data_IF_974019035042
#
_entry.id   IF_974019035042
#
_cell.length_a   1.000
_cell.length_b   1.000
_cell.length_c   1.000
_cell.angle_alpha   90.00
_cell.angle_beta   90.00
_cell.angle_gamma   90.00
#
_symmetry.space_group_name_H-M   'P 1'
#
loop_
_entity.id
_entity.type
_entity.pdbx_description
1 polymer ?
#
# COMPACT_ATOMS: atom_id res chain seq x y z
N UNK A 1 -55.39 38.81 39.87
CA UNK A 1 -53.66 39.22 39.43
C UNK A 1 -53.35 38.33 38.72
N UNK A 2 -53.42 38.50 37.16
CA UNK A 2 -52.48 37.62 36.03
C UNK A 2 -51.48 38.28 35.83
N UNK A 3 -50.67 37.60 36.07
CA UNK A 3 -48.66 37.38 36.14
C UNK A 3 -48.72 37.29 34.66
N UNK A 4 -48.40 38.38 33.72
CA UNK A 4 -48.15 38.07 32.16
C UNK A 4 -46.36 37.58 31.89
N UNK A 5 -45.94 36.41 31.45
CA UNK A 5 -44.41 36.18 31.29
C UNK A 5 -43.61 36.54 30.00
N UNK A 6 -43.24 37.33 29.89
CA UNK A 6 -43.01 38.01 28.33
C UNK A 6 -41.61 36.89 28.28
N UNK A 7 -41.76 36.31 27.37
CA UNK A 7 -39.68 35.38 26.59
C UNK A 7 -39.86 36.37 25.71
N UNK A 8 -38.53 36.63 26.16
CA UNK A 8 -37.75 37.50 25.16
C UNK A 8 -36.77 36.45 24.32
N UNK A 9 -36.99 36.55 22.99
CA UNK A 9 -36.36 35.62 21.91
C UNK A 9 -35.10 36.37 22.18
N UNK A 10 -33.67 35.71 22.19
CA UNK A 10 -32.42 35.91 21.97
C UNK A 10 -32.18 35.15 20.88
N UNK A 11 -32.47 35.84 19.19
CA UNK A 11 -32.02 35.40 18.10
C UNK A 11 -30.29 35.96 18.18
N UNK A 12 -29.31 35.00 18.88
CA UNK A 12 -28.14 35.05 18.82
C UNK A 12 -27.92 34.39 17.28
N UNK A 13 -27.49 35.46 16.32
CA UNK A 13 -27.09 35.16 14.99
C UNK A 13 -25.55 34.73 15.28
N UNK A 14 -25.06 33.74 15.14
CA UNK A 14 -23.35 32.72 15.05
C UNK A 14 -23.18 33.65 13.82
N UNK A 15 -22.44 35.31 14.07
CA UNK A 15 -21.45 35.25 12.91
C UNK A 15 -20.32 34.01 12.77
N UNK A 16 -20.30 33.55 11.94
CA UNK A 16 -19.20 32.96 10.86
C UNK A 16 -17.84 33.93 10.85
N UNK A 17 -16.91 33.83 12.83
CA UNK A 17 -15.97 34.39 11.76
C UNK A 17 -14.81 33.67 10.74
N UNK A 18 -14.75 33.43 9.38
CA UNK A 18 -14.16 33.97 8.55
C UNK A 18 -12.68 34.14 9.48
N UNK A 19 -12.21 33.12 9.54
CA UNK A 19 -10.66 33.95 10.01
C UNK A 19 -10.05 33.60 8.78
N UNK A 20 -9.86 34.87 8.16
CA UNK A 20 -8.79 35.54 7.52
C UNK A 20 -7.29 35.04 7.39
N UNK A 21 -7.17 33.34 6.66
CA UNK A 21 -5.87 32.47 6.97
C UNK A 21 -4.94 33.54 6.56
N UNK A 22 -3.86 33.91 6.41
CA UNK A 22 -2.95 34.97 6.13
C UNK A 22 -1.94 34.29 5.00
N UNK A 23 -2.14 34.59 3.97
CA UNK A 23 -1.56 33.67 2.61
C UNK A 23 0.05 33.62 3.16
N UNK A 24 0.47 32.32 3.14
CA UNK A 24 1.72 31.54 3.54
C UNK A 24 2.00 31.04 5.02
N UNK A 25 0.91 30.78 5.88
CA UNK A 25 0.73 30.05 6.34
C UNK A 25 0.00 29.10 6.54
N UNK A 26 -0.61 28.57 5.16
CA UNK A 26 -1.73 27.83 5.33
C UNK A 26 -1.07 26.53 4.87
N UNK A 27 -1.43 25.17 5.27
CA UNK A 27 -0.41 24.10 5.73
C UNK A 27 -0.63 23.67 3.96
N UNK A 28 -0.19 22.63 3.34
CA UNK A 28 -0.28 21.79 2.55
C UNK A 28 -0.98 20.09 2.96
N UNK A 29 -1.51 19.95 2.72
CA UNK A 29 -2.14 18.42 2.91
C UNK A 29 -1.20 17.26 2.05
N UNK A 30 -0.90 16.10 2.65
CA UNK A 30 -0.07 15.07 1.88
C UNK A 30 -1.04 13.57 2.33
N UNK A 31 -1.39 13.11 1.29
CA UNK A 31 -1.64 11.55 1.50
C UNK A 31 -0.59 10.96 0.82
N UNK A 32 -0.64 9.88 1.68
CA UNK A 32 0.13 9.09 1.63
C UNK A 32 -0.69 6.88 1.64
N UNK A 33 -0.41 6.57 0.58
CA UNK A 33 -1.18 5.43 0.18
C UNK A 33 -0.37 4.26 -0.23
N UNK A 34 -0.54 3.11 0.50
CA UNK A 34 0.42 2.08 0.06
C UNK A 34 -0.55 1.20 -0.02
N UNK A 35 -0.49 0.28 -1.82
CA UNK A 35 -0.76 -0.18 -1.95
C UNK A 35 -0.17 -1.36 -1.96
N UNK A 36 -1.10 -2.66 -0.96
CA UNK A 36 -0.15 -3.92 -0.56
C UNK A 36 -1.22 -4.85 -1.47
N UNK A 37 -0.73 -5.59 -2.24
CA UNK A 37 -1.16 -6.94 -3.46
C UNK A 37 0.06 -7.88 -3.18
N UNK A 38 -1.59 -9.39 -3.51
CA UNK A 38 -0.50 -10.05 -4.02
C UNK A 38 -1.65 -10.67 -5.12
N UNK A 39 -1.23 -11.41 -6.33
CA UNK A 39 -2.13 -12.04 -6.87
C UNK A 39 -2.85 -13.24 -5.80
N UNK A 40 -4.13 -14.02 -6.79
CA UNK A 40 -4.69 -14.88 -6.48
C UNK A 40 -3.72 -16.18 -6.33
N UNK A 41 -3.20 -16.82 -5.47
CA UNK A 41 -2.62 -17.81 -5.91
C UNK A 41 -3.54 -19.27 -5.36
N UNK A 42 -3.46 -20.35 -6.30
CA UNK A 42 -4.17 -21.29 -6.03
C UNK A 42 -3.23 -22.13 -5.07
N UNK A 43 -3.91 -22.97 -4.19
CA UNK A 43 -3.55 -24.09 -3.69
C UNK A 43 -3.82 -25.53 -4.65
N UNK A 44 -2.99 -26.00 -4.73
CA UNK A 44 -2.92 -27.64 -5.04
C UNK A 44 -4.28 -28.01 -4.27
N UNK A 45 -4.98 -28.70 -5.15
CA UNK A 45 -6.58 -29.37 -5.22
C UNK A 45 -6.38 -30.45 -4.40
N UNK A 46 -4.75 -30.99 -4.53
CA UNK A 46 -5.00 -32.64 -3.95
C UNK A 46 -3.98 -32.52 -2.29
N UNK A 47 -3.09 -31.55 -2.26
CA UNK A 47 -2.26 -31.47 -0.98
C UNK A 47 -2.78 -30.08 -0.16
N UNK A 48 -3.59 -29.08 -0.79
CA UNK A 48 -4.03 -28.01 -0.35
C UNK A 48 -2.82 -27.11 0.26
N UNK A 49 -1.39 -27.28 -0.45
CA UNK A 49 -0.46 -26.42 -0.72
C UNK A 49 -0.36 -25.26 -1.45
N UNK A 50 -0.21 -23.82 -0.94
CA UNK A 50 0.23 -22.70 -1.75
C UNK A 50 1.67 -23.14 -2.77
N UNK A 51 1.79 -22.79 -4.07
CA UNK A 51 2.79 -23.04 -4.88
C UNK A 51 4.31 -21.91 -4.53
N UNK A 52 3.29 -20.68 -3.94
CA UNK A 52 4.23 -19.68 -3.84
C UNK A 52 4.35 -18.94 -2.62
N UNK A 53 5.30 -18.26 -1.85
CA UNK A 53 5.41 -17.83 -0.53
C UNK A 53 5.22 -16.64 -0.17
N UNK A 54 4.98 -15.83 -1.43
CA UNK A 54 5.07 -14.58 -1.30
C UNK A 54 3.92 -13.94 -0.43
N UNK A 55 2.69 -14.29 0.09
CA UNK A 55 1.59 -13.60 1.06
C UNK A 55 2.38 -13.90 2.24
N UNK A 56 3.16 -15.38 2.76
CA UNK A 56 3.56 -15.28 4.28
C UNK A 56 4.97 -14.90 4.19
N UNK A 57 5.84 -14.36 3.44
CA UNK A 57 6.79 -13.59 3.66
C UNK A 57 6.76 -11.80 3.56
N UNK A 58 5.93 -11.44 2.75
CA UNK A 58 5.69 -10.61 3.17
C UNK A 58 4.49 -10.29 4.16
N UNK A 59 3.91 -10.76 4.70
CA UNK A 59 3.27 -11.18 6.10
C UNK A 59 4.29 -10.54 7.33
N UNK A 60 5.45 -11.43 6.88
CA UNK A 60 6.55 -11.47 8.26
C UNK A 60 7.35 -9.79 8.13
N UNK A 61 7.11 -9.64 7.33
CA UNK A 61 8.13 -8.09 6.74
C UNK A 61 7.10 -7.13 6.87
N UNK A 62 6.87 -6.38 5.22
CA UNK A 62 5.90 -5.21 5.11
C UNK A 62 4.14 -5.15 5.31
N UNK A 63 3.41 -6.17 5.53
CA UNK A 63 2.20 -5.93 6.02
C UNK A 63 2.18 -5.84 7.22
N UNK A 64 3.02 -5.93 7.89
CA UNK A 64 2.94 -6.28 9.69
C UNK A 64 3.74 -4.69 9.99
N UNK A 65 4.80 -4.82 10.08
CA UNK A 65 6.03 -3.23 10.47
C UNK A 65 5.36 -2.25 9.63
N UNK A 66 5.02 -2.18 8.84
CA UNK A 66 4.45 -0.28 7.79
C UNK A 66 3.46 0.02 8.92
N UNK A 67 2.68 -0.78 9.09
CA UNK A 67 1.54 -0.75 9.83
C UNK A 67 2.03 -0.25 11.16
N UNK A 68 2.55 -1.44 12.20
CA UNK A 68 3.08 -1.31 13.62
C UNK A 68 4.09 -0.26 13.75
N UNK A 69 5.25 -0.11 13.08
CA UNK A 69 5.71 1.45 13.24
C UNK A 69 4.78 3.00 13.72
N UNK A 70 4.18 2.85 13.13
CA UNK A 70 2.84 4.23 13.19
C UNK A 70 2.77 4.54 14.46
N UNK A 71 2.34 3.10 15.59
CA UNK A 71 2.10 3.90 16.32
C UNK A 71 3.23 4.18 17.53
N UNK A 72 4.49 4.67 16.88
CA UNK A 72 5.77 5.93 17.73
C UNK A 72 5.28 7.28 16.85
N UNK A 73 4.24 7.18 15.71
CA UNK A 73 4.09 8.23 15.13
C UNK A 73 2.70 8.88 15.32
N UNK A 74 2.05 9.27 16.28
CA UNK A 74 0.57 9.43 16.32
C UNK A 74 -0.32 10.05 15.52
N UNK A 75 0.61 11.00 15.15
CA UNK A 75 0.15 12.35 14.46
C UNK A 75 0.43 12.03 12.80
N UNK A 76 0.74 10.88 12.52
CA UNK A 76 1.13 10.71 11.24
C UNK A 76 -0.15 9.88 10.73
N UNK A 77 -0.79 10.14 9.81
CA UNK A 77 -2.16 9.39 9.15
C UNK A 77 -1.78 9.09 7.61
N UNK A 78 -1.88 8.13 7.15
CA UNK A 78 -1.80 7.47 6.03
C UNK A 78 -3.22 6.47 5.37
N UNK A 79 -3.12 6.08 4.50
CA UNK A 79 -3.74 5.10 3.70
C UNK A 79 -3.30 3.76 3.35
N UNK A 80 -3.65 2.48 3.74
CA UNK A 80 -3.36 1.46 3.78
C UNK A 80 -4.36 0.69 2.92
N UNK A 81 -3.91 -0.11 1.49
CA UNK A 81 -5.27 -0.29 0.39
C UNK A 81 -4.54 -2.03 0.42
N UNK A 82 -5.62 -2.54 1.11
CA UNK A 82 -5.52 -4.07 1.46
C UNK A 82 -6.17 -4.50 0.26
N UNK A 83 -5.53 -5.65 -0.86
CA UNK A 83 -6.06 -6.17 -1.51
C UNK A 83 -7.02 -7.44 -1.09
N UNK A 84 -8.39 -7.33 -1.60
CA UNK A 84 -9.30 -8.62 -0.58
C UNK A 84 -8.75 -9.72 -0.96
N UNK A 85 -8.16 -10.08 -2.23
CA UNK A 85 -6.92 -11.65 -2.38
C UNK A 85 -6.29 -11.75 -1.36
N UNK A 86 -5.48 -10.49 -0.95
CA UNK A 86 -4.76 -10.61 0.04
C UNK A 86 -5.05 -11.34 1.07
N UNK A 87 -5.86 -10.55 2.13
CA UNK A 87 -6.58 -10.62 3.17
C UNK A 87 -7.03 -11.93 3.09
N UNK A 88 -7.68 -12.88 2.29
CA UNK A 88 -8.34 -13.97 2.22
C UNK A 88 -6.94 -14.98 2.22
N UNK A 89 -6.23 -15.15 1.50
CA UNK A 89 -4.84 -15.36 1.48
C UNK A 89 -4.11 -15.32 3.09
N UNK A 90 -4.26 -14.16 3.50
CA UNK A 90 -3.46 -13.99 5.10
C UNK A 90 -4.35 -14.80 5.99
N UNK A 91 -6.05 -15.26 5.72
CA UNK A 91 -6.67 -15.55 6.46
C UNK A 91 -6.45 -17.23 6.51
N UNK A 92 -6.45 -17.46 5.50
CA UNK A 92 -5.91 -18.93 5.07
C UNK A 92 -4.50 -19.55 5.86
N UNK A 93 -3.53 -18.13 5.77
CA UNK A 93 -2.31 -18.51 7.07
C UNK A 93 -3.00 -19.13 8.15
N UNK A 94 -2.87 -17.71 9.13
CA UNK A 94 -3.84 -17.90 10.01
C UNK A 94 -4.33 -18.94 10.43
N UNK A 95 -5.25 -19.63 9.70
CA UNK A 95 -5.99 -20.49 9.64
C UNK A 95 -5.05 -21.91 9.51
N UNK A 96 -3.56 -22.08 9.17
CA UNK A 96 -2.91 -22.56 8.89
C UNK A 96 -2.47 -23.42 7.96
N UNK A 97 -3.24 -22.88 6.75
CA UNK A 97 -2.35 -23.22 5.62
C UNK A 97 -0.56 -23.11 5.45
N UNK A 98 -0.32 -24.05 4.00
CA UNK A 98 1.22 -23.47 4.36
C UNK A 98 1.16 -23.56 2.72
N UNK A 99 2.39 -23.15 2.18
CA UNK A 99 3.03 -22.92 1.53
C UNK A 99 4.11 -23.96 0.60
N UNK A 100 4.52 -24.28 -0.32
CA UNK A 100 5.73 -25.23 -0.64
C UNK A 100 7.04 -24.75 0.09
N UNK A 101 7.25 -23.67 -0.08
CA UNK A 101 8.96 -23.62 0.58
C UNK A 101 8.73 -23.79 2.18
N UNK A 102 7.62 -23.21 3.41
CA UNK A 102 7.66 -23.75 4.35
C UNK A 102 7.47 -25.08 4.43
N UNK A 103 6.57 -26.02 3.60
CA UNK A 103 6.44 -27.47 4.09
C UNK A 103 7.48 -28.00 3.62
N UNK A 104 8.41 -27.41 2.66
CA UNK A 104 10.04 -28.56 2.41
C UNK A 104 11.02 -28.23 3.45
N UNK A 105 10.73 -25.99 4.14
CA UNK A 105 11.42 -26.12 5.09
C UNK A 105 11.22 -26.88 6.45
N UNK A 106 10.41 -27.38 6.76
CA UNK A 106 10.01 -28.35 8.01
C UNK A 106 10.67 -29.62 7.66
N UNK A 107 11.00 -29.95 6.37
CA UNK A 107 11.58 -31.53 6.80
C UNK A 107 12.32 -31.70 7.04
N UNK A 108 12.95 -32.47 8.43
CA UNK A 108 14.52 -32.80 9.10
C UNK A 108 15.14 -32.81 8.10
N UNK A 109 16.32 -31.78 7.55
CA UNK A 109 17.04 -31.85 6.80
C UNK A 109 18.29 -33.38 6.78
N UNK A 110 17.92 -34.00 7.39
CA UNK A 110 18.80 -35.52 7.29
C UNK A 110 17.71 -36.47 6.60
N UNK A 111 16.39 -35.87 6.24
CA UNK A 111 15.23 -36.45 5.46
C UNK A 111 14.99 -35.78 4.20
N UNK A 112 15.43 -34.99 3.89
CA UNK A 112 15.37 -34.41 2.39
C UNK A 112 15.63 -35.51 1.28
N UNK A 113 14.80 -35.55 -0.25
CA UNK A 113 15.02 -36.66 -0.99
C UNK A 113 15.95 -35.72 -1.80
N UNK A 114 16.46 -36.14 -2.99
CA UNK A 114 17.21 -35.08 -3.96
C UNK A 114 16.39 -34.28 -4.93
N UNK A 115 14.90 -34.08 -4.77
CA UNK A 115 13.91 -33.89 -5.17
C UNK A 115 14.00 -32.16 -4.52
N UNK A 116 13.91 -32.57 -3.51
CA UNK A 116 13.73 -31.70 -2.37
C UNK A 116 15.39 -30.21 -1.95
N UNK A 117 15.81 -31.22 -1.70
CA UNK A 117 17.48 -30.67 -1.81
C UNK A 117 17.70 -29.53 -3.28
N UNK A 118 17.27 -30.47 -4.28
CA UNK A 118 17.73 -29.54 -5.43
C UNK A 118 16.61 -28.21 -5.41
N UNK A 119 15.36 -28.59 -5.17
CA UNK A 119 14.22 -27.46 -4.53
C UNK A 119 14.74 -26.01 -3.62
N UNK A 120 15.55 -26.61 -3.09
CA UNK A 120 16.32 -25.50 -1.49
C UNK A 120 17.63 -25.36 -2.51
N UNK A 121 18.32 -25.34 -3.62
CA UNK A 121 19.48 -25.06 -3.84
C UNK A 121 18.75 -24.07 -5.32
N UNK A 122 17.69 -24.23 -5.79
CA UNK A 122 17.23 -23.69 -6.82
C UNK A 122 15.81 -22.32 -6.00
N UNK A 123 15.56 -22.38 -5.05
CA UNK A 123 14.37 -21.62 -4.78
C UNK A 123 14.60 -20.76 -3.15
N UNK A 124 15.59 -21.29 -2.47
CA UNK A 124 15.88 -20.46 -1.35
C UNK A 124 16.87 -19.62 -1.13
N UNK A 125 17.20 -18.75 -1.92
CA UNK A 125 18.01 -18.00 -2.60
C UNK A 125 17.18 -16.79 -3.07
N UNK A 126 15.62 -16.91 -2.98
CA UNK A 126 14.23 -15.95 -3.81
C UNK A 126 14.21 -14.90 -3.44
N UNK A 127 15.56 -14.14 -3.05
CA UNK A 127 14.93 -12.82 -2.13
C UNK A 127 16.34 -11.36 -2.61
N UNK A 128 16.65 -10.37 -2.02
CA UNK A 128 17.39 -9.17 -2.60
C UNK A 128 18.68 -9.83 -2.51
N UNK A 129 19.82 -9.79 -3.05
CA UNK A 129 21.03 -9.45 -2.88
C UNK A 129 21.64 -9.17 -1.41
N UNK A 130 20.99 -7.78 -1.27
CA UNK A 130 21.21 -6.75 -0.03
C UNK A 130 20.96 -7.45 0.76
N UNK A 131 19.44 -8.05 1.10
CA UNK A 131 19.49 -9.15 2.47
C UNK A 131 20.40 -9.92 2.57
N UNK A 132 20.60 -10.90 1.42
CA UNK A 132 21.41 -12.41 1.54
C UNK A 132 22.75 -11.71 2.45
N UNK A 133 22.92 -10.30 2.16
CA UNK A 133 24.09 -10.45 2.56
C UNK A 133 24.45 -9.42 4.03
N UNK A 134 23.61 -9.28 4.41
CA UNK A 134 23.35 -8.59 5.85
C UNK A 134 23.63 -10.25 6.84
N UNK A 135 23.18 -11.45 6.09
CA UNK A 135 23.62 -12.54 6.74
C UNK A 135 24.92 -13.47 6.64
N UNK A 136 26.05 -13.37 7.15
CA UNK A 136 27.11 -13.76 6.45
C UNK A 136 26.86 -15.61 6.32
N UNK A 137 26.28 -16.48 7.02
CA UNK A 137 26.27 -17.55 6.70
C UNK A 137 24.89 -17.76 5.78
N UNK A 138 24.49 -16.91 5.14
CA UNK A 138 23.19 -17.26 3.82
C UNK A 138 24.21 -16.59 2.47
N UNK A 139 25.23 -15.48 2.88
CA UNK A 139 26.12 -15.07 1.92
C UNK A 139 26.97 -16.55 1.74
N UNK A 140 27.25 -16.87 2.55
CA UNK A 140 28.38 -18.22 2.80
C UNK A 140 28.09 -19.30 1.31
N UNK A 141 26.44 -19.79 2.31
CA UNK A 141 25.43 -20.90 1.40
C UNK A 141 25.53 -20.53 -0.06
N UNK A 142 24.93 -19.37 -0.27
CA UNK A 142 25.25 -18.85 -1.64
C UNK A 142 26.15 -18.91 -2.37
N UNK A 143 27.30 -18.47 -2.54
CA UNK A 143 28.89 -19.10 -2.47
C UNK A 143 29.04 -20.18 -3.41
N UNK A 144 28.69 -21.16 -1.92
CA UNK A 144 28.84 -22.59 -2.17
C UNK A 144 28.10 -23.18 -2.81
N UNK A 145 26.91 -22.98 -3.46
CA UNK A 145 25.82 -22.89 -4.49
C UNK A 145 26.58 -22.90 -5.78
N UNK A 146 26.66 -21.45 -5.60
CA UNK A 146 27.41 -20.90 -7.25
C UNK A 146 28.77 -21.38 -7.42
N UNK A 147 29.75 -21.89 -6.88
CA UNK A 147 30.45 -22.96 -6.65
C UNK A 147 30.46 -24.01 -7.36
N UNK A 148 29.13 -24.58 -6.97
CA UNK A 148 28.93 -25.95 -7.48
C UNK A 148 29.49 -27.16 -6.15
N UNK A 149 29.72 -26.41 -5.03
CA UNK A 149 30.01 -27.19 -4.23
C UNK A 149 29.13 -27.95 -2.84
N UNK A 150 29.35 -29.19 -2.79
CA UNK A 150 28.19 -30.65 -2.26
C UNK A 150 27.97 -29.44 -0.67
N UNK A 151 26.84 -29.74 -0.31
CA UNK A 151 26.10 -29.24 0.68
C UNK A 151 26.08 -30.37 1.65
N UNK A 152 26.43 -30.58 3.10
CA UNK A 152 26.26 -31.59 3.88
C UNK A 152 24.64 -30.86 4.57
N UNK A 153 24.31 -32.11 5.39
CA UNK A 153 22.80 -32.29 6.33
C UNK A 153 22.93 -30.38 6.80
N UNK A 154 24.07 -30.35 7.82
CA UNK A 154 24.09 -28.82 8.52
C UNK A 154 23.71 -27.63 7.37
N UNK A 155 24.26 -27.27 6.27
CA UNK A 155 24.06 -26.60 5.05
C UNK A 155 22.68 -26.76 4.71
N UNK A 156 22.06 -27.72 4.33
CA UNK A 156 20.64 -27.22 4.11
C UNK A 156 19.92 -27.31 5.25
N UNK A 157 19.85 -27.64 6.54
CA UNK A 157 19.33 -27.27 7.46
C UNK A 157 19.88 -25.56 7.71
N UNK A 158 20.92 -24.97 7.35
CA UNK A 158 20.64 -23.69 8.13
C UNK A 158 20.50 -22.97 6.93
N UNK A 159 20.40 -23.20 5.31
CA UNK A 159 19.26 -22.81 4.18
C UNK A 159 18.00 -22.54 4.43
N UNK A 160 17.16 -23.88 4.81
CA UNK A 160 16.28 -24.22 5.20
C UNK A 160 15.76 -22.92 6.33
N UNK A 161 16.47 -22.80 7.28
CA UNK A 161 16.54 -21.22 8.22
C UNK A 161 16.64 -20.11 7.92
N UNK A 162 17.84 -20.02 6.69
CA UNK A 162 18.22 -19.01 6.73
C UNK A 162 17.49 -17.84 5.80
N UNK A 163 16.50 -18.67 4.76
CA UNK A 163 15.68 -18.23 3.70
C UNK A 163 14.62 -18.04 4.36
N UNK A 164 14.29 -18.31 5.60
CA UNK A 164 12.65 -17.63 6.26
C UNK A 164 13.37 -16.89 7.56
N UNK A 165 14.30 -17.27 7.96
CA UNK A 165 14.47 -15.78 8.72
C UNK A 165 15.10 -14.31 8.37
N UNK A 166 15.50 -14.24 6.86
CA UNK A 166 15.90 -12.98 5.87
C UNK A 166 14.51 -12.52 5.35
N UNK A 167 13.77 -13.12 5.59
CA UNK A 167 12.24 -12.59 5.09
C UNK A 167 11.31 -11.81 6.78
N UNK A 168 12.01 -11.82 7.29
CA UNK A 168 11.95 -11.42 8.89
C UNK A 168 12.13 -9.83 8.88
N UNK A 169 11.46 -9.01 8.97
CA UNK A 169 11.70 -7.18 9.10
C UNK A 169 12.92 -7.42 10.48
N UNK A 170 13.60 -6.23 9.85
CA UNK A 170 14.76 -6.31 10.70
C UNK A 170 13.90 -5.50 12.20
N UNK A 171 13.42 -5.05 12.38
CA UNK A 171 12.56 -4.79 13.53
C UNK A 171 12.31 -5.94 14.65
N UNK A 172 11.62 -6.98 13.56
CA UNK A 172 11.45 -8.70 14.83
C UNK A 172 12.64 -8.92 14.84
N UNK A 173 13.27 -9.15 14.00
CA UNK A 173 14.74 -9.68 14.21
C UNK A 173 15.77 -8.85 15.52
N UNK A 174 15.60 -7.65 15.79
CA UNK A 174 16.01 -7.08 17.27
C UNK A 174 15.44 -8.05 18.64
N UNK A 175 14.19 -8.33 18.52
CA UNK A 175 13.17 -8.83 19.18
C UNK A 175 13.53 -10.39 19.43
N UNK A 176 13.56 -11.08 21.47
CA UNK A 176 13.36 -12.28 21.43
C UNK A 176 11.89 -13.01 21.09
N UNK A 177 12.08 -14.11 20.74
CA UNK A 177 13.41 -15.11 20.54
C UNK A 177 13.45 -15.14 19.35
N UNK A 178 13.54 -14.24 18.06
CA UNK A 178 14.59 -13.97 17.07
C UNK A 178 15.80 -13.69 17.08
N UNK A 179 16.27 -12.97 17.78
CA UNK A 179 17.11 -11.76 18.69
C UNK A 179 18.85 -13.05 18.65
N UNK A 180 18.33 -14.07 19.54
CA UNK A 180 18.67 -15.42 19.98
C UNK A 180 19.19 -15.90 18.64
N UNK A 181 18.38 -16.04 17.50
CA UNK A 181 18.63 -16.70 16.65
C UNK A 181 19.36 -16.37 15.46
N UNK A 182 19.42 -14.58 15.62
CA UNK A 182 20.06 -14.15 14.91
C UNK A 182 21.78 -14.00 15.44
N UNK A 183 21.73 -13.85 16.63
CA UNK A 183 22.91 -13.64 17.32
C UNK A 183 23.72 -15.33 17.33
N UNK A 184 22.77 -16.55 17.03
CA UNK A 184 23.60 -17.76 16.43
C UNK A 184 24.31 -17.62 15.39
N UNK A 185 23.75 -17.48 14.34
CA UNK A 185 24.02 -16.99 13.27
C UNK A 185 24.16 -18.07 11.98
N UNK A 186 24.59 -19.63 13.13
CA UNK A 186 24.55 -20.88 12.07
C UNK A 186 24.95 -22.05 13.10
N UNK A 187 24.61 -23.10 12.69
CA UNK A 187 24.63 -24.78 12.52
C UNK A 187 23.12 -24.66 13.94
N UNK A 188 22.42 -24.04 12.99
CA UNK A 188 20.98 -24.10 13.29
C UNK A 188 20.32 -25.93 13.83
N UNK A 189 19.42 -25.80 14.64
CA UNK A 189 18.75 -27.17 15.46
C UNK A 189 17.09 -27.15 14.80
N UNK A 190 16.63 -28.30 13.91
CA UNK A 190 15.47 -28.51 13.62
C UNK A 190 14.11 -27.75 14.80
N UNK A 191 14.55 -27.71 16.33
CA UNK A 191 14.00 -26.47 17.75
C UNK A 191 14.16 -25.08 16.60
N UNK A 192 15.11 -25.03 16.54
CA UNK A 192 15.02 -23.35 16.43
C UNK A 192 14.49 -22.60 14.94
N UNK A 193 14.42 -23.74 13.51
CA UNK A 193 13.04 -23.69 12.75
C UNK A 193 11.91 -24.23 13.35
N UNK A 194 11.67 -24.75 14.12
CA UNK A 194 10.37 -24.59 14.89
C UNK A 194 9.91 -23.15 15.84
N UNK A 195 11.22 -22.72 16.00
CA UNK A 195 10.82 -20.98 17.09
C UNK A 195 10.21 -20.24 15.79
N UNK A 196 11.65 -20.19 14.82
CA UNK A 196 11.24 -19.07 13.45
C UNK A 196 10.01 -19.71 12.81
N UNK A 197 9.37 -20.78 12.51
CA UNK A 197 7.69 -20.80 12.53
C UNK A 197 6.81 -20.46 13.10
N UNK A 198 6.78 -20.71 14.65
CA UNK A 198 6.39 -20.23 15.38
C UNK A 198 5.55 -18.59 15.16
N UNK A 199 7.02 -17.77 14.98
CA UNK A 199 6.81 -16.53 15.41
C UNK A 199 6.66 -15.85 13.91
N UNK A 200 7.14 -16.29 12.62
CA UNK A 200 6.07 -16.18 11.64
C UNK A 200 4.58 -16.54 11.50
N UNK A 201 4.02 -17.33 12.20
CA UNK A 201 2.75 -17.61 12.50
C UNK A 201 2.15 -16.61 13.58
N UNK A 202 2.70 -16.17 13.68
CA UNK A 202 2.46 -14.75 15.32
C UNK A 202 2.62 -13.73 14.14
N UNK A 203 3.56 -13.27 13.29
CA UNK A 203 3.54 -12.01 12.95
C UNK A 203 2.30 -11.97 11.54
N UNK A 204 2.10 -13.07 11.35
CA UNK A 204 1.05 -13.08 10.42
C UNK A 204 -0.72 -12.82 10.43
N UNK A 205 -0.83 -13.45 11.92
CA UNK A 205 -1.99 -13.25 12.95
C UNK A 205 -2.29 -11.40 13.43
N UNK A 206 -1.32 -10.71 13.26
CA UNK A 206 -1.01 -9.47 13.72
C UNK A 206 -1.12 -8.71 12.18
N UNK A 207 -1.43 -9.27 11.43
CA UNK A 207 -1.30 -8.39 10.12
C UNK A 207 -2.69 -7.59 9.86
N UNK A 208 -3.61 -8.59 10.19
CA UNK A 208 -5.49 -7.73 10.32
C UNK A 208 -5.57 -7.12 11.26
N UNK A 209 -5.60 -7.40 12.82
CA UNK A 209 -5.26 -6.85 13.58
C UNK A 209 -4.59 -5.42 13.94
N UNK A 210 -3.96 -5.24 13.62
CA UNK A 210 -2.70 -4.01 13.90
C UNK A 210 -3.47 -3.49 12.57
N UNK A 211 -3.75 -3.26 11.45
CA UNK A 211 -4.64 -2.28 10.41
C UNK A 211 -5.77 -1.77 11.00
N UNK A 212 -6.60 -3.14 11.87
CA UNK A 212 -7.72 -2.48 12.63
C UNK A 212 -7.82 -1.85 13.55
N UNK A 213 -7.06 -2.31 14.31
CA UNK A 213 -6.65 -1.11 15.90
C UNK A 213 -6.61 0.40 15.29
N UNK A 214 -5.41 0.72 14.12
CA UNK A 214 -5.04 1.54 13.77
C UNK A 214 -6.15 2.55 12.84
N UNK A 215 -6.72 1.82 12.22
CA UNK A 215 -8.15 2.16 11.80
C UNK A 215 -8.89 2.71 12.71
N UNK A 216 -9.59 2.08 14.04
CA UNK A 216 -10.18 2.60 15.33
C UNK A 216 -9.90 3.43 15.58
N UNK A 217 -8.77 3.44 15.94
CA UNK A 217 -7.75 5.04 16.71
C UNK A 217 -8.45 6.13 15.58
N UNK A 218 -8.39 5.76 14.20
CA UNK A 218 -8.25 7.09 13.45
C UNK A 218 -7.36 7.88 13.09
N UNK A 219 -6.05 6.55 12.78
CA UNK A 219 -4.88 7.18 12.67
C UNK A 219 -4.45 6.83 11.10
N UNK A 220 -5.25 5.33 10.76
CA UNK A 220 -5.40 5.02 9.28
C UNK A 220 -6.75 4.97 8.49
N UNK A 221 -6.54 5.05 7.25
CA UNK A 221 -7.83 4.62 6.22
C UNK A 221 -7.30 3.16 5.90
N UNK A 222 -7.99 2.43 5.87
CA UNK A 222 -7.82 0.84 5.41
C UNK A 222 -8.62 1.00 4.20
N UNK A 223 -8.51 0.85 2.95
CA UNK A 223 -9.00 1.10 1.73
C UNK A 223 -9.16 -0.15 0.93
N UNK A 224 -9.77 -0.73 -0.24
CA UNK A 224 -9.92 -1.64 -0.75
C UNK A 224 -9.72 -1.59 -2.32
N UNK A 225 -9.57 -2.68 -3.18
CA UNK A 225 -9.24 -3.09 -4.60
C UNK A 225 -10.72 -3.86 -4.85
N UNK A 226 -10.87 -4.07 -6.08
CA UNK A 226 -11.83 -5.32 -6.61
C UNK A 226 -11.27 -6.20 -6.08
N UNK A 227 -12.12 -7.82 -5.94
CA UNK A 227 -11.59 -8.42 -5.14
C UNK A 227 -10.53 -9.74 -5.32
N UNK A 228 -10.30 -9.30 -6.75
CA UNK A 228 -9.24 -10.55 -7.32
C UNK A 228 -8.48 -9.36 -7.92
N UNK A 229 -8.08 -8.51 -7.84
CA UNK A 229 -7.75 -7.12 -8.41
C UNK A 229 -7.82 -7.33 -10.55
N UNK A 230 -8.76 -7.03 -10.82
CA UNK A 230 -8.83 -7.01 -11.94
C UNK A 230 -9.13 -5.51 -12.41
N UNK A 231 -8.53 -5.52 -13.98
CA UNK A 231 -8.85 -3.70 -14.44
C UNK A 231 -10.48 -3.95 -14.38
N UNK A 232 -10.68 -3.05 -13.75
CA UNK A 232 -12.46 -3.02 -14.44
C UNK A 232 -12.81 -2.40 -15.24
N UNK A 233 -12.36 -1.47 -15.85
CA UNK A 233 -13.11 -0.61 -16.95
C UNK A 233 -12.69 -2.00 -18.16
N UNK A 234 -11.60 -3.07 -18.29
CA UNK A 234 -11.92 -4.18 -19.04
C UNK A 234 -12.34 -5.41 -18.73
N UNK A 235 -13.39 -5.21 -17.55
CA UNK A 235 -14.13 -6.21 -17.37
C UNK A 235 -15.45 -5.82 -17.76
N UNK A 236 -15.53 -4.59 -17.90
CA UNK A 236 -17.10 -3.62 -18.88
C UNK A 236 -16.62 -4.01 -20.17
N UNK A 237 -16.33 -3.35 -20.75
CA UNK A 237 -15.64 -4.00 -22.16
C UNK A 237 -14.07 -3.37 -22.41
N UNK A 238 -14.19 -4.54 -23.00
CA UNK A 238 -12.31 -4.60 -23.40
C UNK A 238 -11.78 -3.43 -24.73
N UNK A 239 -13.14 -2.87 -25.17
CA UNK A 239 -12.95 -1.64 -26.00
C UNK A 239 -12.40 -0.43 -25.41
N UNK A 240 -12.48 -0.23 -24.28
CA UNK A 240 -12.08 0.70 -23.21
C UNK A 240 -10.55 1.12 -23.24
N UNK A 241 -9.82 -0.26 -23.71
CA UNK A 241 -8.60 -0.30 -23.40
C UNK A 241 -7.92 0.83 -24.73
N UNK A 242 -8.90 1.09 -25.74
CA UNK A 242 -8.30 1.87 -27.05
C UNK A 242 -8.34 3.08 -26.70
N UNK A 243 -9.12 3.81 -25.73
CA UNK A 243 -8.70 4.98 -24.98
C UNK A 243 -7.48 5.15 -25.15
N UNK A 244 -6.89 4.41 -23.88
CA UNK A 244 -5.29 4.49 -23.46
C UNK A 244 -4.01 4.32 -25.11
N UNK A 245 -4.68 3.23 -25.56
CA UNK A 245 -3.84 2.85 -26.81
C UNK A 245 -5.10 2.77 -27.82
N UNK A 246 -5.27 3.66 -29.21
CA UNK A 246 -5.79 3.96 -30.06
C UNK A 246 -5.44 3.13 -31.11
N UNK A 247 -4.13 2.45 -31.40
CA UNK A 247 -3.45 2.03 -32.18
C UNK A 247 -3.88 0.43 -31.77
N UNK A 248 -4.48 -0.27 -30.39
CA UNK A 248 -4.26 -1.47 -29.92
C UNK A 248 -4.60 -2.51 -30.96
N UNK A 249 -3.85 -3.74 -31.49
CA UNK A 249 -4.70 -4.82 -31.95
C UNK A 249 -5.35 -5.56 -30.97
N UNK A 250 -7.14 -5.36 -30.88
CA UNK A 250 -8.04 -5.94 -30.59
C UNK A 250 -8.45 -7.39 -30.36
N UNK A 251 -8.66 -8.28 -29.30
CA UNK A 251 -8.46 -9.53 -29.56
C UNK A 251 -9.94 -9.85 -30.64
N UNK A 252 -10.01 -11.04 -31.17
CA UNK A 252 -10.80 -11.23 -32.13
C UNK A 252 -12.23 -11.58 -31.79
N UNK A 253 -12.56 -11.75 -30.38
CA UNK A 253 -13.59 -11.90 -29.47
C UNK A 253 -13.60 -10.77 -28.52
N UNK A 254 -14.76 -10.04 -28.38
CA UNK A 254 -15.00 -8.95 -27.81
C UNK A 254 -15.38 -9.83 -25.93
N UNK A 255 -14.52 -9.14 -24.86
CA UNK A 255 -15.04 -9.41 -23.53
C UNK A 255 -15.92 -8.38 -22.85
N UNK A 256 -17.12 -8.62 -22.25
CA UNK A 256 -17.81 -7.75 -22.23
C UNK A 256 -18.43 -8.30 -20.73
N UNK A 257 -18.31 -8.40 -19.73
CA UNK A 257 -18.34 -9.00 -18.33
C UNK A 257 -18.97 -7.84 -17.24
N UNK A 258 -19.86 -6.98 -17.67
CA UNK A 258 -19.62 -5.96 -16.39
C UNK A 258 -20.66 -6.51 -15.19
N UNK A 259 -21.27 -7.79 -15.37
CA UNK A 259 -21.83 -8.62 -13.85
C UNK A 259 -20.82 -9.12 -13.33
N UNK A 260 -19.46 -9.17 -13.97
CA UNK A 260 -18.26 -9.60 -12.99
C UNK A 260 -17.69 -8.76 -12.38
N UNK A 261 -17.73 -7.51 -13.02
CA UNK A 261 -16.82 -6.19 -12.33
C UNK A 261 -17.71 -5.93 -11.20
N UNK A 262 -19.32 -5.63 -11.06
CA UNK A 262 -20.03 -5.41 -10.12
C UNK A 262 -19.77 -6.68 -9.14
N UNK A 263 -19.77 -8.09 -8.94
CA UNK A 263 -19.01 -8.79 -8.40
C UNK A 263 -17.89 -8.82 -7.44
N UNK A 264 -17.21 -8.17 -8.36
CA UNK A 264 -15.84 -8.13 -8.04
C UNK A 264 -15.75 -7.13 -7.05
N UNK A 265 -16.67 -5.80 -6.88
CA UNK A 265 -16.83 -4.85 -6.48
C UNK A 265 -17.42 -5.00 -4.68
N UNK A 266 -18.20 -5.78 -5.10
CA UNK A 266 -19.63 -6.47 -4.05
C UNK A 266 -18.23 -7.79 -2.92
N UNK A 267 -18.10 -8.39 -4.07
CA UNK A 267 -17.44 -9.65 -3.16
C UNK A 267 -16.17 -8.68 -1.81
N UNK A 268 -15.42 -7.16 -2.54
CA UNK A 268 -14.14 -6.87 -2.01
C UNK A 268 -15.09 -6.01 -0.72
N UNK A 269 -16.02 -5.25 -1.23
CA UNK A 269 -16.81 -4.72 0.36
C UNK A 269 -17.33 -5.72 1.18
N UNK A 270 -17.53 -6.59 1.07
CA UNK A 270 -17.87 -7.37 1.85
C UNK A 270 -16.90 -7.71 2.60
N UNK A 271 -16.29 -8.41 2.34
CA UNK A 271 -14.76 -8.94 2.92
C UNK A 271 -14.05 -8.10 3.67
N UNK A 272 -14.04 -7.04 3.60
CA UNK A 272 -13.40 -5.66 3.73
C UNK A 272 -14.74 -5.51 5.26
N UNK A 273 -15.94 -5.38 4.99
CA UNK A 273 -16.84 -5.77 6.10
C UNK A 273 -16.91 -6.64 7.35
N UNK A 274 -16.47 -7.72 6.70
CA UNK A 274 -16.34 -8.88 7.90
C UNK A 274 -14.98 -8.67 8.64
N UNK A 275 -14.11 -8.26 8.25
CA UNK A 275 -13.01 -8.12 9.07
C UNK A 275 -12.86 -7.02 10.05
N UNK A 276 -13.13 -5.68 9.16
CA UNK A 276 -12.85 -4.17 9.64
C UNK A 276 -14.43 -3.64 10.68
N UNK A 277 -15.62 -4.63 10.14
CA UNK A 277 -16.46 -4.03 10.67
C UNK A 277 -17.66 -3.03 10.63
N UNK A 278 -16.90 -2.02 9.41
CA UNK A 278 -17.24 -1.15 8.82
C UNK A 278 -17.41 -1.28 7.10
N UNK A 279 -18.58 -0.47 6.21
CA UNK A 279 -18.10 -0.31 5.18
C UNK A 279 -16.83 0.67 4.96
N UNK A 280 -16.04 0.06 3.61
CA UNK A 280 -14.94 0.76 2.96
C UNK A 280 -15.59 2.41 2.19
N UNK A 281 -14.52 2.96 2.54
CA UNK A 281 -14.88 4.37 1.60
C UNK A 281 -14.24 4.84 0.97
N UNK A 282 -12.87 4.21 0.69
CA UNK A 282 -12.02 4.38 -0.57
C UNK A 282 -11.91 3.62 -1.36
N UNK A 283 -11.29 3.25 -2.41
CA UNK A 283 -11.12 2.21 -3.34
C UNK A 283 -9.53 2.25 -4.19
N UNK A 284 -8.79 1.50 -4.34
CA UNK A 284 -7.79 1.80 -5.48
C UNK A 284 -8.60 1.24 -6.59
N UNK A 285 -8.81 1.61 -7.25
CA UNK A 285 -8.87 0.46 -8.66
C UNK A 285 -7.72 0.03 -9.18
N UNK A 286 -7.78 -1.49 -9.68
CA UNK A 286 -6.64 -2.42 -9.87
C UNK A 286 -5.83 -1.18 -11.38
N UNK A 287 -4.55 -0.87 -10.88
CA UNK A 287 -3.54 -0.33 -11.42
C UNK A 287 -3.91 1.12 -12.01
N UNK A 288 -4.61 1.70 -10.96
CA UNK A 288 -5.03 3.07 -11.05
C UNK A 288 -6.06 3.12 -12.32
N UNK A 289 -6.85 2.05 -12.63
CA UNK A 289 -7.59 2.06 -13.85
C UNK A 289 -8.80 2.66 -14.02
N UNK A 290 -9.54 3.58 -14.46
CA UNK A 290 -10.85 4.65 -14.31
C UNK A 290 -11.03 4.35 -15.47
N UNK A 291 -12.93 4.81 -15.55
CA UNK A 291 -13.56 4.77 -16.54
C UNK A 291 -14.85 5.31 -16.24
N UNK A 292 -15.66 6.06 -17.06
CA UNK A 292 -16.89 6.47 -16.46
C UNK A 292 -17.99 5.17 -15.93
N UNK A 293 -17.74 4.16 -16.83
CA UNK A 293 -18.39 3.62 -17.32
C UNK A 293 -18.22 2.63 -15.56
N UNK A 294 -17.39 2.72 -15.11
CA UNK A 294 -17.61 2.13 -13.60
C UNK A 294 -17.80 3.21 -12.41
N UNK A 295 -18.07 4.05 -12.62
CA UNK A 295 -18.46 5.18 -11.32
C UNK A 295 -19.56 4.56 -10.82
N UNK A 296 -20.61 3.93 -11.80
CA UNK A 296 -22.26 3.94 -11.24
C UNK A 296 -22.32 2.73 -10.52
N UNK A 297 -20.89 1.83 -10.22
CA UNK A 297 -21.10 0.29 -9.83
C UNK A 297 -20.12 1.11 -8.40
N UNK A 298 -18.95 1.36 -8.48
CA UNK A 298 -18.49 1.90 -7.35
C UNK A 298 -19.25 2.84 -6.15
N UNK A 299 -20.15 3.72 -6.88
CA UNK A 299 -20.75 4.70 -6.14
C UNK A 299 -21.95 3.79 -5.46
N UNK A 300 -22.83 2.94 -5.95
CA UNK A 300 -23.69 2.00 -5.75
C UNK A 300 -23.07 0.88 -4.35
N UNK A 301 -21.67 0.66 -4.66
CA UNK A 301 -21.71 -0.37 -3.60
C UNK A 301 -20.91 0.33 -2.10
N UNK A 302 -21.27 1.93 -1.93
CA UNK A 302 -20.87 3.10 -1.19
C UNK A 302 -19.34 3.65 -1.28
N UNK A 303 -18.63 2.94 -2.27
CA UNK A 303 -17.50 3.86 -2.03
C UNK A 303 -17.49 5.30 -2.83
N UNK A 304 -16.60 5.96 -1.50
CA UNK A 304 -16.91 7.67 -2.09
C UNK A 304 -15.54 8.17 -2.87
N UNK A 305 -14.65 7.83 -2.79
CA UNK A 305 -13.32 8.32 -3.70
C UNK A 305 -12.45 6.91 -4.23
N UNK A 306 -11.89 7.20 -4.87
CA UNK A 306 -10.83 6.45 -5.73
C UNK A 306 -9.58 7.03 -6.17
N UNK A 307 -8.66 6.77 -6.28
CA UNK A 307 -7.42 7.45 -6.89
C UNK A 307 -7.17 6.60 -8.12
N UNK A 308 -6.03 8.00 -8.88
CA UNK A 308 -5.53 7.74 -10.59
C UNK A 308 -4.78 8.13 -10.65
N UNK A 309 -3.95 8.02 -11.97
CA UNK A 309 -2.52 8.64 -12.27
C UNK A 309 -2.54 10.09 -12.50
N UNK A 310 -1.79 11.22 -12.48
CA UNK A 310 -1.29 12.47 -13.24
C UNK A 310 -1.94 12.27 -14.56
N UNK A 311 -1.54 11.31 -15.62
CA UNK A 311 -1.72 11.25 -16.86
C UNK A 311 -3.65 10.71 -17.15
N UNK A 312 -4.23 10.44 -16.36
CA UNK A 312 -5.64 10.13 -16.45
C UNK A 312 -6.28 11.78 -15.93
N UNK A 313 -5.64 12.51 -15.30
CA UNK A 313 -6.70 13.92 -14.87
C UNK A 313 -5.97 14.68 -16.56
N UNK A 314 -4.56 14.73 -16.92
CA UNK A 314 -4.22 15.27 -17.51
C UNK A 314 -5.25 14.87 -18.91
N UNK A 315 -5.48 13.98 -19.16
CA UNK A 315 -6.23 13.51 -20.80
C UNK A 315 -7.58 13.75 -20.50
N UNK A 316 -8.24 13.57 -19.45
CA UNK A 316 -9.62 14.17 -18.84
C UNK A 316 -10.23 15.71 -19.25
N UNK A 317 -8.75 16.49 -18.78
CA UNK A 317 -8.52 17.59 -19.14
C UNK A 317 -8.45 18.16 -20.21
N UNK A 318 -8.23 17.60 -21.04
CA UNK A 318 -8.00 17.54 -22.25
C UNK A 318 -6.53 18.34 -22.12
N UNK A 319 -5.63 17.78 -21.61
CA UNK A 319 -4.23 18.20 -21.88
C UNK A 319 -3.40 16.84 -22.19
N UNK A 320 -2.23 17.56 -22.80
CA UNK A 320 -0.92 15.82 -22.86
C UNK A 320 -0.72 15.72 -22.33
N UNK A 321 0.25 16.29 -21.41
CA UNK A 321 0.80 15.75 -19.76
C UNK A 321 0.91 16.98 -19.07
N UNK A 322 1.04 16.73 -17.39
CA UNK A 322 1.61 17.84 -16.77
C UNK A 322 3.02 18.05 -16.75
N UNK A 323 3.29 19.28 -17.30
CA UNK A 323 4.95 19.98 -17.54
C UNK A 323 5.34 20.74 -16.05
N UNK A 324 6.77 20.21 -15.83
CA UNK A 324 7.22 20.34 -14.31
C UNK A 324 8.37 21.23 -14.84
N UNK A 325 9.09 22.53 -13.81
CA UNK A 325 10.44 22.65 -13.71
C UNK A 325 11.39 22.07 -13.26
N UNK A 326 12.64 22.64 -13.16
CA UNK A 326 14.31 22.46 -12.90
C UNK A 326 13.57 21.62 -11.57
N UNK A 327 13.07 22.02 -10.90
CA UNK A 327 12.70 21.12 -9.74
C UNK A 327 11.94 19.89 -9.58
N UNK A 328 11.29 19.60 -10.60
CA UNK A 328 10.74 18.61 -10.71
C UNK A 328 8.80 19.26 -10.37
N UNK A 329 8.68 20.11 -10.05
CA UNK A 329 7.44 20.90 -9.64
C UNK A 329 6.56 21.12 -10.42
N UNK A 330 5.34 20.75 -10.59
CA UNK A 330 4.22 20.60 -11.87
C UNK A 330 4.21 21.97 -11.76
N UNK A 331 3.66 22.65 -12.96
CA UNK A 331 3.85 23.87 -13.06
C UNK A 331 2.48 24.69 -13.42
N UNK A 332 1.71 23.56 -13.16
CA UNK A 332 -0.06 24.12 -13.13
C UNK A 332 -0.09 23.24 -11.87
N UNK A 333 0.01 23.54 -10.10
CA UNK A 333 0.16 22.66 -9.12
C UNK A 333 -0.91 22.63 -8.59
N UNK A 334 -2.42 23.85 -8.92
CA UNK A 334 -3.47 23.85 -8.18
C UNK A 334 -4.51 22.59 -8.86
N UNK A 335 -3.98 22.83 -10.47
CA UNK A 335 -4.73 21.97 -10.86
C UNK A 335 -4.38 20.20 -10.57
N UNK A 336 -3.01 19.75 -9.72
CA UNK A 336 -2.91 18.37 -10.05
C UNK A 336 -3.36 17.84 -8.67
N UNK A 337 -2.86 19.33 -7.60
CA UNK A 337 -2.72 18.82 -6.45
C UNK A 337 -4.70 19.38 -5.09
N UNK A 338 -5.56 18.47 -5.95
CA UNK A 338 -6.84 18.48 -5.36
C UNK A 338 -7.58 17.02 -5.96
N UNK A 339 -8.32 17.03 -4.99
CA UNK A 339 -9.53 16.02 -5.84
C UNK A 339 -10.29 16.54 -6.72
N UNK A 340 -10.88 15.74 -7.57
CA UNK A 340 -11.98 15.68 -8.63
C UNK A 340 -13.39 14.79 -8.36
N UNK A 341 -14.57 15.21 -8.27
CA UNK A 341 -15.70 14.59 -8.34
C UNK A 341 -16.28 14.25 -10.11
N UNK A 342 -16.84 12.82 -10.66
CA UNK A 342 -16.62 12.31 -11.26
C UNK A 342 -18.46 12.15 -11.24
N UNK A 343 -19.13 12.42 -11.70
CA UNK A 343 -20.73 12.14 -11.84
C UNK A 343 -21.02 10.51 -12.84
N UNK A 344 -21.33 9.64 -12.03
CA UNK A 344 -21.60 8.27 -12.64
C UNK A 344 -23.13 9.04 -13.60
N UNK A 345 -23.48 7.43 -14.44
CA UNK A 345 -24.97 7.96 -15.03
C UNK A 345 -26.03 7.40 -13.50
N UNK A 346 -25.50 7.18 -12.49
CA UNK A 346 -26.68 6.69 -11.13
C UNK A 346 -25.65 6.71 -10.14
N UNK A 347 -26.13 7.27 -8.82
CA UNK A 347 -25.57 7.15 -7.71
C UNK A 347 -25.03 8.31 -7.48
N UNK A 348 -24.29 8.66 -6.27
CA UNK A 348 -24.04 9.80 -6.10
C UNK A 348 -22.44 10.20 -6.58
N UNK A 349 -21.96 11.38 -6.52
CA UNK A 349 -20.72 11.31 -7.46
C UNK A 349 -19.32 11.00 -6.44
N UNK A 350 -18.45 10.26 -7.29
CA UNK A 350 -16.84 9.92 -6.69
C UNK A 350 -16.00 10.47 -7.04
N UNK A 351 -15.28 11.05 -5.46
CA UNK A 351 -13.92 11.94 -5.92
C UNK A 351 -12.77 11.44 -6.40
N UNK A 352 -12.51 11.42 -7.36
CA UNK A 352 -10.64 10.95 -7.79
C UNK A 352 -9.91 11.65 -6.79
N UNK A 353 -8.32 11.03 -6.79
CA UNK A 353 -7.61 11.92 -5.97
C UNK A 353 -6.64 11.31 -7.41
N UNK A 354 -5.34 11.91 -7.80
CA UNK A 354 -4.39 11.85 -8.24
C UNK A 354 -3.10 11.73 -7.88
N UNK A 355 -2.20 10.92 -8.35
CA UNK A 355 -0.87 10.72 -8.04
C UNK A 355 0.11 11.66 -8.46
N UNK A 356 1.39 12.13 -7.60
CA UNK A 356 2.38 12.66 -8.28
C UNK A 356 3.29 11.71 -8.43
N UNK A 357 3.23 11.15 -9.73
CA UNK A 357 3.86 10.14 -10.75
C UNK A 357 5.83 10.35 -9.78
N UNK A 358 5.99 11.41 -10.46
CA UNK A 358 7.54 11.50 -9.93
C UNK A 358 7.95 11.59 -8.70
N UNK A 359 6.87 11.98 -7.35
CA UNK A 359 7.02 11.71 -6.09
C UNK A 359 7.19 10.24 -5.88
N UNK A 360 5.82 9.79 -6.25
CA UNK A 360 5.73 8.15 -5.85
C UNK A 360 6.75 7.81 -6.41
N UNK A 361 7.30 7.73 -7.96
CA UNK A 361 8.67 6.95 -8.08
C UNK A 361 9.66 6.67 -7.86
N UNK A 362 10.09 8.61 -6.85
CA UNK A 362 11.29 8.52 -6.69
C UNK A 362 11.38 7.43 -4.86
N UNK A 363 10.11 7.39 -4.29
CA UNK A 363 10.19 6.40 -3.27
C UNK A 363 10.10 4.86 -3.70
N UNK A 364 9.80 4.57 -4.99
CA UNK A 364 9.74 3.22 -5.22
C UNK A 364 10.93 2.60 -6.18
N UNK A 365 11.57 3.71 -6.55
CA UNK A 365 12.67 3.06 -7.44
C UNK A 365 13.96 3.90 -7.20
N UNK A 366 13.99 5.50 -7.06
CA UNK A 366 15.15 6.26 -6.71
C UNK A 366 16.09 6.42 -5.70
N UNK A 367 14.95 6.43 -4.48
CA UNK A 367 15.68 6.95 -3.17
C UNK A 367 16.65 5.36 -2.81
N UNK A 368 15.90 4.17 -2.67
CA UNK A 368 16.78 3.13 -2.18
C UNK A 368 18.83 2.93 -2.85
N UNK A 369 18.72 4.13 -3.77
CA UNK A 369 20.13 4.35 -4.00
C UNK A 369 20.22 5.26 -3.38
N UNK A 370 20.03 6.07 -2.14
CA UNK A 370 20.20 7.08 -1.52
C UNK A 370 20.12 7.19 0.02
N UNK A 371 20.96 7.51 0.87
CA UNK A 371 20.45 7.18 2.42
C UNK A 371 19.34 7.65 2.81
N UNK A 372 18.82 7.00 3.82
CA UNK A 372 17.50 7.09 4.17
C UNK A 372 16.89 8.31 4.49
N UNK A 373 17.65 9.16 5.58
CA UNK A 373 17.97 10.20 5.95
C UNK A 373 17.71 11.48 5.03
N UNK A 374 18.75 11.41 3.65
CA UNK A 374 18.46 12.31 2.74
C UNK A 374 17.30 12.31 1.95
N UNK A 375 17.11 10.78 1.73
CA UNK A 375 15.81 10.68 0.86
C UNK A 375 14.51 11.63 1.76
N UNK A 376 14.19 11.30 2.89
CA UNK A 376 13.54 11.66 3.59
C UNK A 376 13.66 13.17 3.73
N UNK A 377 14.48 13.86 3.51
CA UNK A 377 14.48 15.40 3.63
C UNK A 377 13.96 15.69 2.05
N UNK A 378 14.81 14.95 1.09
CA UNK A 378 14.33 15.43 -0.43
C UNK A 378 12.85 15.23 -0.41
N UNK A 379 12.31 14.28 0.13
CA UNK A 379 11.08 14.12 0.24
C UNK A 379 10.01 15.47 0.34
N UNK A 380 10.44 15.65 1.86
CA UNK A 380 9.59 16.91 2.99
C UNK A 380 10.28 17.78 1.68
N UNK A 381 11.09 18.22 1.38
CA UNK A 381 11.48 19.65 0.73
C UNK A 381 10.66 19.53 -0.68
N UNK A 382 10.71 18.59 -1.60
CA UNK A 382 9.57 18.40 -2.56
C UNK A 382 8.09 18.74 -2.12
N UNK A 383 7.98 18.52 -1.04
CA UNK A 383 6.57 18.80 -0.62
C UNK A 383 6.65 20.53 -0.23
N UNK A 384 7.14 20.54 0.13
CA UNK A 384 7.43 22.11 0.57
C UNK A 384 7.65 23.29 -0.65
N UNK A 385 7.89 22.95 -1.88
CA UNK A 385 8.52 22.96 -3.34
C UNK A 385 7.08 23.30 -3.90
N UNK A 386 6.23 22.22 -3.67
CA UNK A 386 4.67 22.38 -4.35
C UNK A 386 4.11 23.55 -3.60
N UNK A 387 4.19 23.57 -2.11
CA UNK A 387 3.12 24.46 -1.29
C UNK A 387 4.03 25.73 -1.91
N UNK A 388 4.79 26.23 -1.97
CA UNK A 388 5.57 27.48 -2.61
C UNK A 388 5.10 27.89 -3.78
N UNK A 389 5.33 26.95 -4.69
CA UNK A 389 4.44 26.59 -6.23
C UNK A 389 2.81 27.46 -6.13
N UNK A 390 1.82 26.39 -5.16
CA UNK A 390 1.03 26.89 -5.34
C UNK A 390 0.28 28.07 -4.38
N UNK A 391 1.45 28.79 -3.46
CA UNK A 391 1.17 30.10 -2.89
C UNK A 391 1.52 30.87 -3.90
N UNK A 392 2.83 31.22 -4.90
CA UNK A 392 3.03 31.82 -5.72
C UNK A 392 2.21 31.70 -7.06
N UNK A 393 1.12 30.72 -7.48
CA UNK A 393 -0.04 30.45 -8.09
C UNK A 393 -1.24 31.69 -7.95
N UNK A 394 -1.14 31.51 -6.63
CA UNK A 394 -2.48 31.96 -5.99
C UNK A 394 -3.43 31.10 -5.36
N UNK A 395 -3.54 30.00 -5.53
CA UNK A 395 -3.78 28.94 -5.37
C UNK A 395 -5.03 29.05 -4.03
N UNK A 396 -6.16 28.74 -4.03
CA UNK A 396 -7.58 28.80 -2.79
C UNK A 396 -7.52 27.41 -2.81
N UNK A 397 -7.96 27.78 -1.22
CA UNK A 397 -8.36 26.43 -0.45
C UNK A 397 -7.20 25.20 -0.12
N UNK A 398 -8.09 24.40 0.29
CA UNK A 398 -6.62 23.54 1.03
C UNK A 398 -6.18 22.54 -0.10
N UNK A 399 -5.07 22.63 -0.88
CA UNK A 399 -4.49 21.43 -1.86
C UNK A 399 -4.03 20.01 -0.99
N UNK A 400 -4.22 19.09 -1.75
CA UNK A 400 -3.83 17.78 -1.65
C UNK A 400 -2.87 16.79 -2.35
N UNK A 401 -1.42 16.87 -2.05
CA UNK A 401 -0.66 16.05 -2.87
C UNK A 401 -0.96 14.65 -2.15
N UNK A 402 -1.02 13.79 -3.27
CA UNK A 402 -1.12 11.88 -3.37
C UNK A 402 0.14 11.79 -3.90
N UNK A 403 0.62 10.73 -2.88
CA UNK A 403 1.61 10.18 -3.11
C UNK A 403 1.33 8.60 -3.16
N UNK A 404 1.22 7.74 -4.20
CA UNK A 404 0.48 6.20 -4.15
C UNK A 404 1.40 5.60 -4.67
N UNK A 405 1.86 4.41 -4.15
CA UNK A 405 3.25 3.13 -4.67
C UNK A 405 2.68 1.95 -3.92
N UNK A 406 3.29 1.04 -4.24
CA UNK A 406 3.34 -0.51 -3.77
C UNK A 406 4.23 -0.36 -2.65
N UNK A 407 3.14 -0.98 -1.46
CA UNK A 407 3.74 -0.71 -0.25
C UNK A 407 4.60 -2.49 0.27
N UNK A 408 5.33 -3.02 -0.86
CA UNK A 408 5.97 -4.12 -0.08
C UNK A 408 6.92 -3.99 -1.44
N UNK A 409 6.74 -3.91 -2.29
CA UNK A 409 8.13 -4.29 -3.49
C UNK A 409 9.16 -3.42 -3.06
N UNK A 410 9.22 -2.07 -2.95
CA UNK A 410 10.39 -1.19 -2.77
C UNK A 410 11.07 -1.66 -1.67
N UNK A 411 11.07 -2.01 -0.64
CA UNK A 411 11.56 -2.15 0.50
C UNK A 411 12.75 -3.02 0.36
N UNK A 412 13.00 -3.85 -0.39
CA UNK A 412 13.94 -4.89 -0.70
C UNK A 412 15.09 -4.06 -1.34
N UNK A 413 14.86 -2.90 -1.97
CA UNK A 413 15.93 -2.37 -2.61
C UNK A 413 16.89 -1.56 -1.79
N UNK A 414 16.01 -1.56 -0.83
CA UNK A 414 16.70 -0.35 0.80
C UNK A 414 17.77 -0.92 1.20
N UNK A 415 18.48 -0.45 2.04
CA UNK A 415 19.32 -0.77 3.19
C UNK A 415 18.16 -0.86 4.21
N UNK A 416 18.71 -2.31 5.30
CA UNK A 416 17.31 -2.20 6.21
C UNK A 416 15.51 -2.34 6.10
N UNK A 417 15.44 -2.67 5.04
CA UNK A 417 14.14 -2.90 4.30
C UNK A 417 13.31 -1.23 4.27
N UNK A 418 14.17 -0.34 4.13
CA UNK A 418 13.48 0.81 4.12
C UNK A 418 13.42 1.71 5.54
N UNK A 419 13.85 0.97 6.50
CA UNK A 419 13.53 1.54 7.71
C UNK A 419 14.24 3.11 8.19
N UNK A 420 15.32 3.36 7.86
CA UNK A 420 16.31 4.66 8.12
C UNK A 420 15.05 5.46 7.23
N UNK A 421 14.44 5.28 6.26
CA UNK A 421 14.00 5.93 5.45
C UNK A 421 12.51 6.79 5.68
N UNK A 422 11.93 5.22 6.06
CA UNK A 422 10.32 5.25 6.59
C UNK A 422 10.75 6.39 8.26
N UNK A 423 11.09 6.00 8.81
CA UNK A 423 11.38 6.83 10.71
C UNK A 423 11.92 7.79 10.52
N UNK A 424 12.65 8.42 9.32
CA UNK A 424 13.44 9.98 9.17
C UNK A 424 12.25 10.57 8.59
N UNK A 425 11.26 10.06 7.50
CA UNK A 425 10.21 10.65 6.90
C UNK A 425 9.20 11.06 8.12
N UNK A 426 8.92 10.24 8.73
CA UNK A 426 7.26 10.42 9.10
C UNK A 426 8.02 10.93 11.30
N UNK A 427 9.69 10.87 11.39
CA UNK A 427 9.90 12.02 12.05
C UNK A 427 10.00 13.12 11.32
N UNK A 428 9.74 13.55 10.46
CA UNK A 428 10.07 15.05 9.89
C UNK A 428 8.90 15.67 9.73
N UNK A 429 7.89 14.73 9.23
CA UNK A 429 6.10 14.87 8.92
C UNK A 429 6.00 15.39 9.66
N UNK A 430 6.08 14.54 11.26
CA UNK A 430 5.45 14.81 12.71
C UNK A 430 5.83 15.97 13.40
N UNK A 431 7.26 16.54 13.04
CA UNK A 431 7.63 17.79 13.45
C UNK A 431 7.46 19.43 12.31
N UNK A 432 6.52 18.71 11.55
CA UNK A 432 6.77 19.92 10.27
C UNK A 432 5.40 20.63 10.62
N UNK A 433 5.14 22.01 10.71
CA UNK A 433 4.01 22.56 10.65
C UNK A 433 3.26 23.16 9.45
N UNK A 434 3.46 22.91 8.53
CA UNK A 434 3.10 23.14 7.47
C UNK A 434 2.64 21.83 6.65
N UNK A 435 3.57 21.51 6.80
CA UNK A 435 2.77 19.48 5.77
C UNK A 435 1.94 19.29 6.84
N UNK A 436 0.68 18.52 6.53
CA UNK A 436 -0.24 17.98 7.50
C UNK A 436 -0.59 16.36 6.75
N UNK A 437 -0.20 15.82 7.31
CA UNK A 437 -0.47 14.27 6.85
C UNK A 437 -2.22 13.69 6.77
N UNK A 438 -2.78 13.20 5.83
CA UNK A 438 -3.95 13.17 5.79
C UNK A 438 -4.92 11.57 5.29
N UNK A 439 -5.64 11.13 5.42
CA UNK A 439 -6.27 9.94 4.66
C UNK A 439 -7.06 10.95 3.35
N UNK A 440 -7.20 10.43 2.05
CA UNK A 440 -8.17 10.98 1.50
C UNK A 440 -9.78 11.35 2.04
N UNK A 441 -10.16 10.10 2.89
CA UNK A 441 -11.39 10.22 3.30
C UNK A 441 -11.46 11.44 4.50
N UNK A 442 -10.13 11.83 5.43
CA UNK A 442 -10.42 12.87 6.09
C UNK A 442 -10.19 14.43 5.47
N UNK A 443 -9.93 14.10 4.43
CA UNK A 443 -9.17 15.43 3.20
C UNK A 443 -10.94 15.55 2.60
N UNK A 444 -11.45 14.74 2.00
CA UNK A 444 -12.82 15.40 1.36
C UNK A 444 -13.98 15.76 2.43
N UNK A 445 -13.76 14.81 4.26
CA UNK A 445 -14.74 15.11 4.77
C UNK A 445 -14.55 16.94 5.55
N UNK A 446 -13.10 17.51 4.90
CA UNK A 446 -12.66 18.81 5.28
C UNK A 446 -12.80 19.38 4.41
N UNK A 447 -13.17 19.05 3.42
CA UNK A 447 -13.18 20.37 1.76
C UNK A 447 -13.99 19.40 0.94
N UNK A 448 -15.60 19.11 1.16
CA UNK A 448 -16.62 18.47 0.87
C UNK A 448 -16.37 18.94 -0.66
N UNK A 449 -16.71 20.46 -0.85
CA UNK A 449 -16.50 20.65 -2.45
C UNK A 449 -15.21 20.57 -3.34
N UNK A 450 -15.60 20.06 -3.99
CA UNK A 450 -14.43 19.67 -5.28
C UNK A 450 -15.12 20.06 -6.70
N UNK A 451 -13.85 20.59 -7.47
CA UNK A 451 -14.35 20.57 -9.12
C UNK A 451 -14.92 19.13 -9.51
N UNK A 452 -15.53 19.19 -10.67
CA UNK A 452 -15.82 18.39 -11.27
C UNK A 452 -15.47 17.91 -12.65
N UNK A 453 -15.26 16.19 -13.16
CA UNK A 453 -14.86 16.28 -14.30
C UNK A 453 -16.18 15.71 -14.97
N UNK A 454 -16.11 16.14 -16.31
CA UNK A 454 -17.11 15.95 -17.17
C UNK A 454 -17.15 14.94 -18.47
N UNK A 455 -15.87 14.49 -18.26
CA UNK A 455 -15.41 13.88 -19.21
C UNK A 455 -14.42 12.75 -18.38
N UNK A 456 -14.00 11.27 -18.01
CA UNK A 456 -13.28 10.63 -17.61
C UNK A 456 -12.48 9.80 -18.16
N UNK A 457 -11.28 10.37 -18.22
CA UNK A 457 -10.58 9.35 -19.66
C UNK A 457 -10.01 7.90 -19.19
#
# INVERSE_FOLDING_TARGET
IVLALLLAACNGDKEVTETSVVPGEQPIYLAIIWHQHQPVYFKDPETGIYAKPWVRVHATKDYVDMAAMLQEYPDIHVTFNLTPSLIRQVDDFVAGAKDLYWVTAEVPADQLNEEQQQFLLDRFFDTNRKIIARFPRYQQLLQMRDGGQEFTTQDYLDLQFMFNLAWVDPEWLEEEPLAELVAKGRNYTEEDKATLFAEHARLISEVIPIHKHLQEAGQIEVTMTPFAHPILPLLVNNDLALQALPDLEMPATDFVYGQDAVAQVNLGVQLYQDHFGVAPRGMWPAEGSVSEDIISMVSKAGIQWMASDEGVLAASLGMGSFTRDSADVVTDPDTLYRPYNVQGIQGDPVAIVFRDVVISDKVGFTYSGVGGQAAAQDFVNRIHAIRDALIAEGAQGPNLVSVILDGENAWEYYENDGKEFLNSLYTLLSEDELIKTVTPGEFLAMAPEQPEIDDLW
#
